data_IF_602801403374
#
_entry.id   IF_602801403374
#
_cell.length_a   1.000
_cell.length_b   1.000
_cell.length_c   1.000
_cell.angle_alpha   90.00
_cell.angle_beta   90.00
_cell.angle_gamma   90.00
#
_symmetry.space_group_name_H-M   'P 1'
#
loop_
_entity.id
_entity.type
_entity.pdbx_description
1 polymer ?
#
# COMPACT_ATOMS: atom_id res chain seq x y z
N UNK A 1 0.98 -8.86 -9.02
CA UNK A 1 0.60 -7.96 -8.28
C UNK A 1 -0.91 -7.03 -8.75
N UNK A 2 -0.67 -7.07 -10.33
CA UNK A 2 -1.53 -6.40 -11.00
C UNK A 2 -3.05 -6.79 -11.18
N UNK A 3 -3.16 -7.98 -10.85
CA UNK A 3 -5.08 -8.57 -11.03
C UNK A 3 -6.20 -7.83 -10.09
N UNK A 4 -5.64 -6.31 -9.11
CA UNK A 4 -6.41 -5.08 -8.49
C UNK A 4 -6.92 -4.47 -9.84
N UNK A 5 -6.11 -4.42 -10.87
CA UNK A 5 -6.13 -3.58 -11.41
C UNK A 5 -7.38 -3.77 -12.87
N UNK A 6 -7.11 -5.19 -13.18
CA UNK A 6 -7.70 -5.63 -13.41
C UNK A 6 -9.53 -6.23 -13.35
N UNK A 7 -9.42 -5.98 -12.10
CA UNK A 7 -10.94 -5.92 -11.52
C UNK A 7 -11.16 -4.65 -11.85
N UNK A 8 -10.36 -3.60 -10.95
CA UNK A 8 -11.53 -2.86 -11.72
C UNK A 8 -11.70 -2.13 -13.09
N UNK A 9 -10.58 -2.07 -13.98
CA UNK A 9 -10.83 -2.43 -15.42
C UNK A 9 -12.13 -3.27 -15.45
N UNK A 10 -12.42 -4.46 -15.52
CA UNK A 10 -13.71 -5.14 -15.71
C UNK A 10 -14.98 -4.84 -14.85
N UNK A 11 -15.14 -3.89 -13.71
CA UNK A 11 -16.14 -3.21 -12.96
C UNK A 11 -16.57 -2.09 -13.86
N UNK A 12 -15.09 -1.26 -14.99
CA UNK A 12 -15.84 -0.42 -15.65
C UNK A 12 -16.19 -0.52 -16.95
N UNK A 13 -16.06 -1.43 -17.36
CA UNK A 13 -16.33 -2.36 -18.30
C UNK A 13 -17.92 -3.26 -18.39
N UNK A 14 -18.04 -3.40 -17.16
CA UNK A 14 -19.77 -3.85 -17.29
C UNK A 14 -20.54 -2.71 -16.69
N UNK A 15 -20.44 -1.90 -16.09
CA UNK A 15 -20.88 -0.06 -16.09
C UNK A 15 -20.93 0.36 -17.76
N UNK A 16 -20.39 0.22 -18.32
CA UNK A 16 -20.17 0.74 -19.97
C UNK A 16 -21.38 -0.08 -20.87
N UNK A 17 -21.26 -1.61 -20.47
CA UNK A 17 -22.14 -2.69 -21.06
C UNK A 17 -23.36 -2.52 -20.54
N UNK A 18 -23.68 -1.78 -19.17
CA UNK A 18 -24.92 -1.99 -18.75
C UNK A 18 -25.73 -0.36 -19.07
N UNK A 19 -24.68 0.25 -19.47
CA UNK A 19 -25.21 1.48 -20.53
C UNK A 19 -25.36 1.82 -22.23
N UNK A 20 -24.63 0.69 -22.64
CA UNK A 20 -25.06 0.52 -23.84
C UNK A 20 -26.32 -0.49 -24.13
N UNK A 21 -26.60 -1.65 -23.10
CA UNK A 21 -27.85 -2.10 -23.26
C UNK A 21 -29.21 -0.89 -22.46
N UNK A 22 -28.46 0.13 -21.60
CA UNK A 22 -29.68 1.18 -21.53
C UNK A 22 -30.11 2.09 -22.61
N UNK A 23 -28.97 2.03 -23.74
CA UNK A 23 -29.31 2.56 -24.94
C UNK A 23 -30.25 1.49 -26.36
N UNK A 24 -30.21 0.46 -26.34
CA UNK A 24 -30.84 -0.34 -26.61
C UNK A 24 -32.33 -0.85 -26.20
N UNK A 25 -32.47 -0.43 -25.04
CA UNK A 25 -34.06 -0.61 -24.56
C UNK A 25 -34.38 0.71 -24.41
N UNK A 26 -33.87 1.83 -24.47
CA UNK A 26 -34.29 2.92 -24.18
C UNK A 26 -34.72 3.49 -22.89
N UNK A 27 -33.69 2.76 -22.09
CA UNK A 27 -34.01 3.13 -20.49
C UNK A 27 -32.92 4.00 -20.22
N UNK A 28 -33.21 5.07 -19.85
CA UNK A 28 -32.59 6.43 -19.26
C UNK A 28 -31.80 5.69 -17.51
N UNK A 29 -32.83 5.42 -17.06
CA UNK A 29 -31.77 4.98 -15.60
C UNK A 29 -30.81 3.71 -15.96
N UNK A 30 -30.64 2.75 -16.69
CA UNK A 30 -29.94 2.40 -17.20
C UNK A 30 -28.41 3.17 -17.72
N UNK A 31 -28.88 4.09 -18.63
CA UNK A 31 -27.58 4.25 -19.29
C UNK A 31 -26.82 5.46 -18.20
N UNK A 32 -27.87 6.29 -17.33
CA UNK A 32 -27.25 7.26 -16.00
C UNK A 32 -26.35 6.18 -14.84
N UNK A 33 -26.98 4.94 -14.53
CA UNK A 33 -26.38 4.08 -13.61
C UNK A 33 -25.27 3.03 -14.46
N UNK A 34 -25.33 2.47 -16.07
CA UNK A 34 -24.33 2.17 -16.28
C UNK A 34 -22.84 3.21 -17.02
N UNK A 35 -23.01 4.68 -16.94
CA UNK A 35 -22.18 5.45 -16.86
C UNK A 35 -22.05 5.95 -15.91
N UNK A 36 -22.34 5.93 -14.62
CA UNK A 36 -21.44 5.84 -13.57
C UNK A 36 -20.47 4.78 -13.03
N UNK A 37 -21.35 3.70 -12.55
CA UNK A 37 -20.40 2.88 -12.79
C UNK A 37 -18.78 2.53 -13.75
N UNK A 38 -19.48 2.51 -14.92
CA UNK A 38 -18.13 3.00 -15.83
C UNK A 38 -16.91 4.12 -15.84
N UNK A 39 -17.81 5.04 -15.20
CA UNK A 39 -16.55 6.40 -14.89
C UNK A 39 -15.87 6.13 -13.77
N UNK A 40 -16.50 5.13 -12.65
CA UNK A 40 -15.75 5.11 -11.39
C UNK A 40 -15.14 3.99 -11.50
N UNK A 41 -15.35 3.02 -12.12
CA UNK A 41 -13.98 2.21 -12.26
C UNK A 41 -13.08 2.10 -13.10
N UNK A 42 -13.14 3.45 -14.03
CA UNK A 42 -12.06 4.09 -14.78
C UNK A 42 -10.85 4.66 -13.81
N UNK A 43 -11.44 5.98 -13.23
CA UNK A 43 -10.92 6.17 -12.56
C UNK A 43 -10.03 5.76 -11.04
N UNK A 44 -10.86 4.73 -10.99
CA UNK A 44 -10.04 3.79 -9.50
C UNK A 44 -8.93 2.83 -10.43
N UNK A 45 -9.12 2.67 -11.45
CA UNK A 45 -8.15 2.26 -12.04
C UNK A 45 -6.88 2.96 -12.34
N UNK A 46 -6.99 4.17 -13.01
CA UNK A 46 -6.44 5.32 -13.02
C UNK A 46 -5.75 5.63 -11.94
N UNK A 47 -6.18 5.87 -10.83
CA UNK A 47 -5.35 6.03 -9.43
C UNK A 47 -4.72 5.40 -9.03
N UNK A 48 -5.16 3.54 -9.25
CA UNK A 48 -4.46 2.52 -8.89
C UNK A 48 -2.93 2.54 -9.88
N UNK A 49 -3.29 2.53 -10.83
CA UNK A 49 -1.87 3.00 -11.79
C UNK A 49 -0.73 3.67 -12.05
N UNK A 50 -1.43 5.03 -11.04
CA UNK A 50 -0.75 6.58 -10.85
C UNK A 50 -0.08 5.79 -9.62
N UNK A 51 -0.54 4.91 -8.31
CA UNK A 51 0.48 4.83 -7.67
C UNK A 51 0.61 3.67 -7.48
N UNK A 52 1.40 2.43 -9.02
CA UNK A 52 2.23 1.73 -8.69
C UNK A 52 3.21 2.48 -10.03
N UNK A 53 2.83 3.83 -10.06
CA UNK A 53 4.13 4.43 -11.33
C UNK A 53 4.17 3.68 -12.45
N UNK A 54 3.04 2.95 -12.85
CA UNK A 54 2.92 1.76 -14.08
C UNK A 54 1.86 2.42 -15.25
N UNK A 55 2.11 2.47 -16.37
CA UNK A 55 1.31 2.93 -17.34
C UNK A 55 0.08 2.11 -17.58
N UNK A 56 -1.09 2.73 -17.38
CA UNK A 56 -2.88 1.85 -17.61
C UNK A 56 -2.48 1.15 -19.22
N UNK A 57 -1.58 1.05 -19.92
CA UNK A 57 -1.28 0.39 -20.94
C UNK A 57 -0.75 -1.12 -21.07
N UNK A 58 -0.07 -0.74 -20.12
CA UNK A 58 1.17 -1.96 -19.94
C UNK A 58 0.54 -2.74 -18.84
N UNK A 59 -0.37 -2.41 -17.88
CA UNK A 59 -0.91 -3.41 -16.73
C UNK A 59 -2.03 -4.04 -17.65
N UNK A 60 -2.96 -3.51 -18.97
CA UNK A 60 -3.60 -4.18 -19.34
C UNK A 60 -3.25 -5.16 -20.96
N UNK A 61 -1.86 -4.76 -20.86
CA UNK A 61 -1.53 -5.48 -22.19
C UNK A 61 -0.24 -6.93 -21.55
N UNK A 62 -0.49 -7.22 -19.89
CA UNK A 62 0.15 -7.87 -19.79
C UNK A 62 1.86 -7.48 -19.70
N UNK A 63 2.47 -6.54 -19.93
CA UNK A 63 3.98 -5.75 -19.53
C UNK A 63 4.47 -5.66 -18.71
N UNK A 64 4.91 -6.74 -17.66
CA UNK A 64 5.93 -6.84 -16.92
C UNK A 64 6.97 -5.59 -17.69
N UNK A 65 7.00 -4.59 -16.79
CA UNK A 65 7.81 -2.82 -17.18
C UNK A 65 7.38 -1.93 -17.49
N UNK A 66 7.64 -1.06 -16.87
CA UNK A 66 7.28 0.50 -16.88
C UNK A 66 7.43 0.71 -18.43
N UNK A 67 6.57 1.92 -19.06
CA UNK A 67 6.98 2.23 -20.35
C UNK A 67 8.22 2.96 -20.78
N UNK A 68 9.13 2.85 -20.23
CA UNK A 68 10.33 3.50 -20.70
C UNK A 68 11.23 2.11 -20.87
N UNK A 69 11.45 1.51 -22.24
CA UNK A 69 12.75 1.02 -22.42
C UNK A 69 13.77 0.89 -21.94
N UNK A 70 13.86 0.71 -20.63
CA UNK A 70 14.95 0.03 -19.87
C UNK A 70 16.23 -0.60 -21.02
N UNK A 71 16.95 -0.04 -21.29
CA UNK A 71 17.82 -1.05 -22.44
C UNK A 71 18.06 -1.88 -21.08
N UNK A 72 18.13 -3.57 -21.78
CA UNK A 72 19.44 -4.14 -21.30
C UNK A 72 20.88 -3.73 -21.53
N UNK A 73 21.20 -2.98 -20.40
CA UNK A 73 22.30 -3.50 -20.10
C UNK A 73 22.33 -4.01 -19.12
N UNK A 74 22.94 -5.29 -18.99
CA UNK A 74 23.56 -6.29 -18.60
C UNK A 74 23.49 -6.31 -17.00
N UNK A 75 22.53 -7.03 -16.41
CA UNK A 75 22.52 -7.39 -15.17
C UNK A 75 23.48 -6.48 -14.26
N UNK A 76 22.88 -5.27 -13.69
CA UNK A 76 23.37 -4.81 -13.16
C UNK A 76 22.81 -5.74 -11.67
N UNK A 77 24.00 -6.07 -10.61
CA UNK A 77 23.93 -6.22 -9.83
C UNK A 77 23.53 -5.63 -8.93
N UNK A 78 21.66 -6.09 -8.18
CA UNK A 78 21.12 -5.58 -7.63
C UNK A 78 22.00 -4.83 -6.32
N UNK A 79 22.04 -3.71 -6.04
CA UNK A 79 23.39 -2.90 -4.92
C UNK A 79 23.37 -4.07 -3.92
N UNK A 80 24.68 -4.51 -4.04
CA UNK A 80 24.79 -5.15 -2.74
C UNK A 80 24.31 -4.86 -0.86
N UNK A 81 23.48 -5.25 -0.48
CA UNK A 81 22.57 -5.10 0.77
C UNK A 81 23.55 -4.40 1.42
N UNK A 82 23.74 -3.11 1.71
CA UNK A 82 25.14 -2.50 2.37
C UNK A 82 24.35 -2.96 4.27
N UNK A 83 25.33 -3.56 4.75
CA UNK A 83 25.21 -3.49 6.06
C UNK A 83 24.65 -4.81 6.78
N UNK A 84 24.46 -5.35 7.82
CA UNK A 84 24.01 -6.46 8.55
C UNK A 84 22.77 -6.19 8.86
N UNK A 85 21.65 -7.50 8.84
CA UNK A 85 20.04 -6.68 9.49
C UNK A 85 20.05 -6.88 10.81
N UNK A 86 20.14 -6.02 11.40
CA UNK A 86 19.98 -5.91 13.10
C UNK A 86 18.63 -6.60 13.24
N UNK A 87 18.30 -8.04 14.28
CA UNK A 87 17.59 -8.81 14.62
C UNK A 87 17.57 -7.77 16.39
N UNK A 88 15.36 -7.79 16.53
CA UNK A 88 14.93 -7.33 17.65
C UNK A 88 14.14 -8.34 17.68
N UNK A 89 13.91 -8.79 19.06
CA UNK A 89 13.18 -9.39 19.55
C UNK A 89 11.63 -8.83 19.87
N UNK A 90 10.67 -9.56 19.64
CA UNK A 90 9.62 -9.46 20.13
C UNK A 90 8.89 -8.15 21.57
N UNK A 91 9.90 -8.77 22.62
CA UNK A 91 10.18 -8.05 23.92
C UNK A 91 10.88 -6.44 23.89
N UNK A 92 11.86 -6.37 23.20
CA UNK A 92 13.07 -5.52 23.10
C UNK A 92 11.74 -4.74 21.90
N UNK A 93 11.13 -4.83 21.45
CA UNK A 93 10.36 -4.29 20.71
C UNK A 93 9.01 -3.57 21.12
N UNK A 94 8.41 -4.38 22.39
CA UNK A 94 7.53 -3.83 23.28
C UNK A 94 7.80 -3.24 23.91
N UNK A 95 9.06 -2.83 24.22
CA UNK A 95 10.15 -1.93 25.39
C UNK A 95 10.19 -0.71 24.81
N UNK A 96 10.64 -0.36 23.27
CA UNK A 96 11.11 0.63 22.51
C UNK A 96 9.41 0.86 21.96
N UNK A 97 8.34 0.55 22.27
CA UNK A 97 7.26 1.20 21.82
C UNK A 97 6.62 1.75 23.17
N UNK A 98 6.73 0.63 24.57
CA UNK A 98 5.93 1.69 25.38
C UNK A 98 6.85 3.21 25.89
N UNK A 99 8.55 3.15 25.51
CA UNK A 99 9.27 4.48 25.53
C UNK A 99 9.15 5.48 24.73
N UNK A 100 8.17 4.88 23.42
CA UNK A 100 7.99 5.97 22.34
C UNK A 100 6.97 7.19 22.82
N UNK A 101 7.24 8.20 22.23
CA UNK A 101 6.24 9.22 22.17
C UNK A 101 5.23 9.10 21.08
N UNK A 102 5.82 8.94 20.10
CA UNK A 102 4.80 8.94 18.78
C UNK A 102 5.45 7.55 18.26
N UNK A 103 4.52 6.34 17.53
CA UNK A 103 4.57 5.63 17.00
C UNK A 103 3.45 5.51 15.34
N UNK A 104 3.94 5.04 14.17
CA UNK A 104 3.10 4.73 13.01
C UNK A 104 3.69 3.10 12.68
N UNK A 105 1.82 2.56 12.43
CA UNK A 105 1.81 1.65 11.70
C UNK A 105 1.83 1.39 10.43
N UNK A 106 2.59 0.88 9.78
CA UNK A 106 2.27 0.44 8.30
C UNK A 106 2.10 -1.07 7.71
N UNK A 107 -0.25 -1.35 7.67
CA UNK A 107 0.13 -2.21 7.37
C UNK A 107 0.16 -2.77 6.15
N UNK A 108 0.83 -4.31 5.68
CA UNK A 108 0.91 -4.64 4.10
C UNK A 108 0.02 -5.81 4.33
N UNK A 109 0.45 -6.21 2.74
CA UNK A 109 -0.57 -7.94 3.12
C UNK A 109 -0.03 -8.68 3.50
N UNK A 110 0.84 -8.95 4.24
CA UNK A 110 1.41 -9.82 5.29
C UNK A 110 0.56 -9.77 6.48
N UNK A 111 -0.02 -8.30 7.04
CA UNK A 111 -0.94 -8.46 8.00
C UNK A 111 -2.32 -9.27 7.53
N UNK A 112 -2.88 -9.19 6.27
CA UNK A 112 -4.41 -9.07 5.85
C UNK A 112 -4.12 -10.97 6.06
N UNK A 113 -3.09 -11.60 5.42
CA UNK A 113 -2.67 -12.76 4.99
C UNK A 113 -2.70 -13.76 6.71
N UNK A 114 -2.08 -13.16 7.96
CA UNK A 114 -2.00 -13.41 8.98
C UNK A 114 -3.50 -12.95 9.52
N UNK A 115 -3.78 -12.62 9.14
CA UNK A 115 -5.42 -11.86 10.05
C UNK A 115 -5.67 -11.08 11.44
N UNK A 116 -4.30 -10.52 11.23
CA UNK A 116 -3.54 -9.76 12.26
C UNK A 116 -4.34 -8.45 12.94
N UNK A 117 -5.00 -8.01 12.13
CA UNK A 117 -5.44 -7.53 12.09
C UNK A 117 -6.33 -6.67 13.53
N UNK A 118 -7.02 -7.37 14.06
CA UNK A 118 -7.57 -7.14 15.11
C UNK A 118 -6.48 -7.42 16.48
N UNK A 119 -5.33 -8.13 16.76
CA UNK A 119 -4.08 -8.05 17.55
C UNK A 119 -3.48 -6.89 17.34
N UNK A 120 -3.39 -6.04 15.68
CA UNK A 120 -2.76 -4.97 16.15
C UNK A 120 -3.49 -3.75 16.57
N UNK A 121 -4.75 -3.78 16.46
CA UNK A 121 -5.75 -3.00 16.98
C UNK A 121 -5.99 -2.80 18.71
N UNK A 122 -5.54 -4.53 19.29
CA UNK A 122 -5.57 -4.33 20.42
C UNK A 122 -4.25 -3.62 21.19
N UNK A 123 -2.63 -4.07 20.27
CA UNK A 123 -1.97 -2.97 20.40
C UNK A 123 -2.11 -1.57 20.25
N UNK A 124 -2.42 -0.99 19.38
CA UNK A 124 -2.83 0.08 19.71
C UNK A 124 -3.35 0.53 20.53
N UNK A 125 -4.38 -0.08 21.35
CA UNK A 125 -5.90 0.78 21.99
C UNK A 125 -4.76 0.70 23.51
N UNK A 126 -3.55 -0.34 23.85
CA UNK A 126 -3.09 -0.77 25.01
C UNK A 126 -1.84 0.81 24.69
N UNK A 127 -1.50 0.96 23.54
CA UNK A 127 -0.21 1.77 23.45
C UNK A 127 -0.99 3.59 23.90
N UNK A 128 -2.32 3.51 23.02
CA UNK A 128 -2.82 4.72 23.46
C UNK A 128 -3.26 4.76 25.04
N UNK A 129 -3.63 3.94 25.31
CA UNK A 129 -3.90 3.86 27.04
C UNK A 129 -2.67 4.13 27.79
N UNK A 130 -1.74 3.76 27.37
CA UNK A 130 -0.31 4.54 28.18
C UNK A 130 0.00 5.75 27.26
N UNK A 131 -0.57 7.01 26.69
CA UNK A 131 -0.30 7.94 26.05
C UNK A 131 0.41 8.26 25.21
N UNK A 132 0.92 7.00 24.77
CA UNK A 132 1.38 6.93 23.15
C UNK A 132 0.58 7.41 21.78
N UNK A 133 1.31 8.38 20.72
CA UNK A 133 0.49 8.75 19.86
C UNK A 133 0.58 7.76 18.67
N UNK A 134 -0.50 7.20 18.58
CA UNK A 134 -0.84 5.37 17.49
C UNK A 134 -0.96 6.49 16.40
N UNK A 135 -0.33 6.27 15.01
CA UNK A 135 -1.11 6.14 13.76
C UNK A 135 -0.76 5.21 12.73
N UNK A 136 -1.39 4.86 11.70
CA UNK A 136 -1.51 4.24 10.68
C UNK A 136 -1.44 4.29 9.85
N UNK A 137 -0.09 4.13 8.99
CA UNK A 137 0.14 4.89 7.26
C UNK A 137 -0.58 4.34 6.20
N UNK A 138 -1.32 4.53 5.46
CA UNK A 138 -2.09 3.54 4.44
C UNK A 138 -1.15 3.99 3.21
N UNK A 139 -0.66 3.06 2.56
CA UNK A 139 -0.41 3.40 1.15
C UNK A 139 -1.16 3.00 0.58
N UNK A 140 -1.82 3.68 -0.74
CA UNK A 140 -3.15 3.60 -1.73
C UNK A 140 -2.95 2.27 -2.50
N UNK A 141 -1.74 1.17 -2.67
CA UNK A 141 -1.39 -0.07 -3.25
C UNK A 141 -1.26 -0.98 -2.30
N UNK A 142 -1.73 -0.58 -1.22
CA UNK A 142 -1.52 -2.15 0.28
C UNK A 142 -2.23 -2.89 -0.25
N UNK A 143 -1.96 -4.14 -0.27
CA UNK A 143 -2.55 -5.30 0.11
C UNK A 143 -3.18 -6.05 -1.69
N UNK A 144 -4.26 -6.37 -1.83
CA UNK A 144 -5.19 -6.71 -3.42
C UNK A 144 -6.00 -6.30 -3.67
N UNK A 145 -6.56 -5.31 -2.94
CA UNK A 145 -7.54 -4.60 -3.58
C UNK A 145 -7.95 -2.97 -3.40
N UNK A 146 -7.77 -1.87 -3.66
CA UNK A 146 -8.34 -0.78 -3.14
C UNK A 146 -9.06 -0.47 -1.59
N UNK A 147 -8.30 0.06 -1.25
CA UNK A 147 -8.60 -0.12 0.41
C UNK A 147 -8.95 -0.87 1.49
N UNK A 148 -8.05 -1.92 0.87
CA UNK A 148 -8.28 -3.41 1.17
C UNK A 148 -7.62 -3.13 2.75
N UNK A 149 -6.57 -2.18 2.91
CA UNK A 149 -6.23 -2.25 4.42
C UNK A 149 -7.41 -1.15 5.48
N UNK A 150 -8.17 -0.27 4.59
CA UNK A 150 -9.02 0.64 5.51
C UNK A 150 -9.83 -0.56 5.72
N UNK A 151 -10.67 -0.83 5.13
CA UNK A 151 -11.88 -2.17 5.09
C UNK A 151 -11.34 -3.73 6.51
N UNK A 152 -10.14 -3.57 6.53
CA UNK A 152 -9.64 -4.99 7.25
C UNK A 152 -9.37 -4.02 9.40
N UNK A 153 -8.96 -2.79 8.69
CA UNK A 153 -8.77 -1.85 10.06
C UNK A 153 -9.96 -1.29 10.68
N UNK A 154 -11.31 -1.05 9.57
CA UNK A 154 -12.20 -0.72 9.97
C UNK A 154 -12.91 -2.08 10.59
N UNK A 155 -12.91 -3.38 9.90
CA UNK A 155 -13.41 -4.59 10.74
C UNK A 155 -12.53 -4.94 11.65
N UNK A 156 -11.66 -4.41 11.98
CA UNK A 156 -11.00 -4.27 13.62
C UNK A 156 -11.48 -3.40 13.86
N UNK A 157 -12.24 -2.48 13.99
CA UNK A 157 -12.72 -1.38 15.14
C UNK A 157 -11.46 -0.40 15.21
N UNK A 158 -10.51 -0.04 14.27
CA UNK A 158 -9.57 1.03 14.52
C UNK A 158 -10.55 2.11 14.55
N UNK A 159 -10.30 3.10 15.07
CA UNK A 159 -10.84 5.11 14.99
C UNK A 159 -10.24 4.98 13.75
N UNK A 160 -10.94 5.62 12.70
CA UNK A 160 -10.73 6.60 11.29
C UNK A 160 -9.92 7.81 11.84
N UNK A 161 -10.05 8.23 12.80
CA UNK A 161 -8.73 9.69 13.00
C UNK A 161 -8.03 9.55 13.10
N UNK A 162 -7.27 8.26 13.40
CA UNK A 162 -5.85 7.52 13.41
C UNK A 162 -5.35 7.04 12.19
N UNK A 163 -6.32 7.05 10.91
CA UNK A 163 -5.59 6.30 10.06
C UNK A 163 -5.38 7.24 8.83
N UNK A 164 -4.18 7.67 8.31
CA UNK A 164 -4.22 8.66 7.18
C UNK A 164 -3.33 8.22 6.10
N UNK A 165 -3.84 8.65 5.20
CA UNK A 165 -3.41 8.16 3.81
C UNK A 165 -1.76 8.74 3.60
N UNK A 166 -1.09 8.17 2.71
CA UNK A 166 0.22 8.14 2.49
C UNK A 166 0.64 9.64 2.19
N UNK A 167 -0.19 10.83 2.08
CA UNK A 167 0.39 11.93 1.36
C UNK A 167 0.25 13.12 2.47
N UNK A 168 -0.81 12.28 3.52
CA UNK A 168 -0.78 13.39 5.01
C UNK A 168 0.14 12.67 5.96
N UNK A 169 0.56 11.71 5.97
CA UNK A 169 1.41 11.24 6.96
C UNK A 169 3.29 11.20 6.57
N UNK A 170 3.29 11.07 5.62
CA UNK A 170 4.79 10.84 5.13
C UNK A 170 5.67 12.43 5.61
N UNK A 171 5.06 13.32 6.05
CA UNK A 171 6.34 14.55 6.34
C UNK A 171 5.93 14.21 7.78
N UNK A 172 6.00 13.42 8.70
CA UNK A 172 5.62 12.81 9.51
C UNK A 172 6.49 11.67 10.50
N UNK A 173 7.11 11.15 9.35
CA UNK A 173 8.11 10.42 9.81
C UNK A 173 9.61 10.76 10.39
N UNK A 174 9.63 11.81 10.17
CA UNK A 174 11.05 12.39 10.74
C UNK A 174 10.92 12.54 12.31
N UNK A 175 9.75 12.94 12.77
CA UNK A 175 9.00 13.52 14.27
C UNK A 175 9.08 12.30 14.62
N UNK A 176 9.03 10.88 14.01
CA UNK A 176 8.75 9.97 14.86
C UNK A 176 9.53 9.03 15.42
N UNK A 177 9.07 8.37 16.73
CA UNK A 177 10.17 7.54 17.08
C UNK A 177 10.20 6.10 16.79
N UNK A 178 9.10 5.31 16.39
CA UNK A 178 9.28 3.90 16.22
C UNK A 178 8.29 4.01 14.87
N UNK A 179 8.58 3.41 13.87
CA UNK A 179 7.68 3.10 12.23
C UNK A 179 7.63 1.69 12.49
N UNK A 180 6.43 0.71 12.94
CA UNK A 180 6.54 -0.55 12.93
C UNK A 180 5.59 -0.98 11.06
N UNK A 181 6.67 -1.68 10.30
CA UNK A 181 6.18 -1.92 9.31
C UNK A 181 5.76 -3.72 9.32
N UNK A 182 4.29 -3.67 8.85
CA UNK A 182 3.47 -5.14 9.48
C UNK A 182 3.64 -5.91 7.82
N UNK A 183 4.24 -6.91 7.09
CA UNK A 183 3.54 -7.53 6.41
C UNK A 183 3.67 -6.45 4.75
N UNK A 184 4.40 -5.49 5.08
CA UNK A 184 5.01 -4.31 3.89
C UNK A 184 6.51 -4.81 3.41
N UNK A 185 6.39 -4.73 1.90
CA UNK A 185 7.78 -4.62 1.37
C UNK A 185 8.04 -3.54 0.51
N UNK A 186 7.34 -3.31 -0.79
CA UNK A 186 7.48 -2.79 -1.99
C UNK A 186 7.12 -1.34 -1.78
N UNK A 187 6.02 -1.04 -1.00
CA UNK A 187 5.58 0.01 -0.52
C UNK A 187 6.24 0.87 0.93
N UNK A 188 7.23 0.48 1.07
CA UNK A 188 8.40 1.16 2.03
C UNK A 188 9.73 1.08 1.62
N UNK A 189 9.52 0.75 0.31
CA UNK A 189 11.34 0.51 0.01
C UNK A 189 12.19 1.49 -0.70
N UNK A 190 12.95 2.13 -0.23
CA UNK A 190 13.65 3.33 -0.75
C UNK A 190 14.29 3.42 -1.81
N UNK A 191 14.57 1.73 -2.52
CA UNK A 191 15.03 1.87 -3.82
C UNK A 191 13.64 2.58 -5.12
N UNK A 192 12.87 2.62 -4.87
CA UNK A 192 12.00 3.40 -6.08
C UNK A 192 12.53 4.94 -5.90
N UNK A 193 13.17 5.98 -4.86
CA UNK A 193 13.85 6.93 -5.21
C UNK A 193 15.07 6.90 -5.24
N UNK A 194 15.96 5.99 -4.80
CA UNK A 194 17.57 5.91 -4.50
C UNK A 194 18.11 4.92 -6.04
N UNK A 195 17.54 4.00 -6.32
CA UNK A 195 17.97 3.36 -7.22
C UNK A 195 16.91 3.50 -8.62
N UNK A 196 17.46 4.34 -9.91
CA UNK A 196 16.67 4.44 -11.18
C UNK A 196 16.18 3.09 -12.10
N UNK A 197 17.46 2.02 -11.70
CA UNK A 197 17.30 0.69 -12.02
C UNK A 197 16.70 -0.07 -11.44
N UNK A 198 16.01 0.26 -10.05
CA UNK A 198 14.47 -0.34 -9.94
C UNK A 198 13.81 -0.52 -10.58
N UNK A 199 12.83 -1.91 -10.31
CA UNK A 199 11.62 -2.46 -11.10
C UNK A 199 10.74 -1.67 -10.68
N UNK A 200 10.92 -1.18 -9.48
CA UNK A 200 9.57 0.35 -8.78
C UNK A 200 9.92 1.20 -8.43
N UNK A 201 11.59 2.06 -9.48
CA UNK A 201 11.80 3.43 -9.83
C UNK A 201 10.69 4.13 -9.96
N UNK A 202 10.33 5.47 -8.94
CA UNK A 202 9.53 6.35 -9.14
C UNK A 202 8.12 5.68 -8.66
N UNK A 203 8.02 4.83 -7.47
CA UNK A 203 6.89 4.56 -7.40
C UNK A 203 6.84 5.49 -5.99
N UNK A 204 5.91 6.41 -5.10
CA UNK A 204 6.03 6.58 -4.41
C UNK A 204 5.86 5.71 -3.15
N UNK A 205 6.03 6.14 -2.29
CA UNK A 205 6.35 4.64 -0.96
C UNK A 205 6.12 5.88 0.17
N UNK A 206 6.17 5.08 1.89
CA UNK A 206 6.15 5.41 2.40
C UNK A 206 7.36 5.32 3.12
N UNK A 207 8.33 7.03 3.61
CA UNK A 207 9.72 6.93 3.71
C UNK A 207 9.84 6.49 5.26
N UNK A 208 9.69 5.31 5.94
CA UNK A 208 9.69 4.89 6.78
C UNK A 208 11.24 4.58 7.06
N UNK A 209 11.86 4.71 6.38
CA UNK A 209 13.53 4.98 7.01
C UNK A 209 13.83 6.79 7.64
N UNK A 210 12.79 6.89 7.54
CA UNK A 210 12.72 8.48 7.94
C UNK A 210 12.96 8.85 9.75
N UNK A 211 11.91 7.77 10.54
CA UNK A 211 11.59 7.75 11.71
C UNK A 211 12.77 7.13 12.25
N UNK A 212 13.21 7.54 13.55
CA UNK A 212 14.32 7.52 14.52
C UNK A 212 14.52 6.03 14.50
N UNK A 213 13.19 4.95 14.86
CA UNK A 213 13.53 3.20 15.00
C UNK A 213 12.12 2.74 13.72
N UNK A 214 12.69 2.18 12.96
CA UNK A 214 12.04 1.16 12.25
C UNK A 214 12.26 -0.14 12.08
N UNK A 215 11.11 -0.99 12.68
CA UNK A 215 11.32 -2.25 12.74
C UNK A 215 10.28 -2.97 11.85
N UNK A 216 10.69 -4.09 11.16
CA UNK A 216 9.96 -4.71 9.75
C UNK A 216 9.05 -6.06 10.28
N UNK A 217 8.14 -6.45 10.33
CA UNK A 217 7.79 -7.63 10.83
C UNK A 217 7.66 -8.71 9.67
N UNK A 218 7.97 -9.76 9.28
CA UNK A 218 8.02 -10.24 7.86
C UNK A 218 8.63 -12.19 8.65
N UNK A 219 8.18 -13.03 7.73
CA UNK A 219 8.54 -14.51 7.85
C UNK A 219 10.17 -14.71 7.73
N UNK A 220 11.08 -14.00 6.69
CA UNK A 220 12.28 -14.33 6.35
C UNK A 220 12.66 -13.22 6.06
N UNK A 221 13.62 -13.36 5.17
CA UNK A 221 14.47 -12.22 4.12
C UNK A 221 14.06 -12.09 2.68
N UNK A 222 13.52 -12.83 2.52
CA UNK A 222 12.25 -13.29 1.46
C UNK A 222 12.05 -11.90 0.90
N UNK A 223 12.71 -11.70 -0.50
CA UNK A 223 11.40 -10.60 -1.39
C UNK A 223 9.76 -10.36 -1.40
N UNK A 224 9.34 -9.00 -1.62
CA UNK A 224 8.26 -8.57 -2.05
C UNK A 224 7.83 -9.55 -2.99
N UNK A 225 6.55 -8.86 -3.78
CA UNK A 225 6.22 -9.17 -5.34
C UNK A 225 7.54 -8.87 -6.32
#
# INVERSE_FOLDING_TARGET
>A
ADMPVVVSMLNSYSGWAAAATGFMLGNDLLIVTGALVGSSGAILSYIMCQAMNRNFISVIAGGFGSGTPAKKSGASAAAEPQGEVAPVSAAETAEMLREAKSAIIVPGYGMAVAQAQHTVNEITRTLREQGVAVRFAIHPVAGRMPGHMNVLLAEAKVPYDIVMEMDEINEDFPETDVAIVIGANDIVNPAAQDDPDSPIAGMPVLEVWKAKTSIVMKRSMASGY
#
